data_IF_284468968837
#
_entry.id   IF_284468968837
#
_cell.length_a   1.000
_cell.length_b   1.000
_cell.length_c   1.000
_cell.angle_alpha   90.00
_cell.angle_beta   90.00
_cell.angle_gamma   90.00
#
_symmetry.space_group_name_H-M   'P 1'
#
loop_
_entity.id
_entity.type
_entity.pdbx_description
1 polymer ?
#
# COMPACT_ATOMS: atom_id res chain seq x y z
N UNK A 1 24.01 15.73 -1.93
CA UNK A 1 23.14 16.11 -1.92
C UNK A 1 21.96 15.30 -2.69
N UNK A 2 21.25 14.42 -2.28
CA UNK A 2 20.35 13.48 -2.99
C UNK A 2 19.07 13.96 -3.31
N UNK A 3 18.69 14.14 -4.57
CA UNK A 3 17.26 14.24 -5.72
C UNK A 3 16.47 13.56 -5.04
N UNK A 4 15.32 13.43 -5.03
CA UNK A 4 14.13 12.57 -5.13
C UNK A 4 13.27 12.99 -6.28
N UNK A 5 13.03 12.59 -7.40
CA UNK A 5 12.94 13.08 -8.67
C UNK A 5 10.98 12.35 -8.94
N UNK A 6 10.47 13.18 -8.73
CA UNK A 6 8.75 12.86 -9.25
C UNK A 6 8.31 12.86 -10.24
N UNK A 7 7.92 11.96 -11.53
CA UNK A 7 8.15 12.34 -12.67
C UNK A 7 6.02 11.98 -12.80
N UNK A 8 5.84 13.41 -12.98
CA UNK A 8 4.46 13.36 -13.14
C UNK A 8 3.70 13.28 -14.50
N UNK A 9 2.59 12.38 -14.51
CA UNK A 9 2.23 11.78 -16.09
C UNK A 9 0.42 12.71 -15.52
N UNK A 10 0.16 12.91 -17.07
CA UNK A 10 -1.30 13.73 -16.55
C UNK A 10 -2.16 12.76 -15.90
N UNK A 11 -3.46 13.11 -15.17
CA UNK A 11 -4.01 12.95 -14.58
C UNK A 11 -3.66 12.06 -13.02
N UNK A 12 -2.40 12.43 -12.49
CA UNK A 12 -1.39 11.84 -11.29
C UNK A 12 -2.39 12.20 -10.11
N UNK A 13 -2.55 11.06 -9.43
CA UNK A 13 -3.28 10.85 -8.07
C UNK A 13 -2.22 11.67 -6.99
N UNK A 14 -3.11 12.63 -6.49
CA UNK A 14 -2.21 13.64 -5.54
C UNK A 14 -1.48 13.09 -4.58
N UNK A 15 -2.17 11.64 -3.99
CA UNK A 15 -1.66 11.27 -2.71
C UNK A 15 -0.61 10.40 -3.27
N UNK A 16 -0.78 9.36 -4.16
CA UNK A 16 0.64 8.71 -4.96
C UNK A 16 1.49 9.80 -5.21
N UNK A 17 1.59 11.12 -5.34
CA UNK A 17 2.38 11.92 -5.29
C UNK A 17 2.58 12.86 -3.36
N UNK A 18 2.21 13.30 -2.96
CA UNK A 18 2.21 14.02 -1.97
C UNK A 18 2.41 12.99 -1.05
N UNK A 19 2.25 12.10 -0.58
CA UNK A 19 2.57 10.99 0.61
C UNK A 19 3.75 10.87 0.62
N UNK A 20 4.43 10.35 -0.10
CA UNK A 20 6.17 10.05 -0.72
C UNK A 20 7.12 11.31 -0.42
N UNK A 21 6.60 12.34 -1.39
CA UNK A 21 6.96 13.77 -1.07
C UNK A 21 6.97 14.35 -0.04
N UNK A 22 6.28 14.21 1.15
CA UNK A 22 5.94 14.51 2.81
C UNK A 22 7.15 13.53 3.07
N UNK A 23 6.92 12.49 3.39
CA UNK A 23 8.04 11.85 4.18
C UNK A 23 9.81 12.31 3.79
N UNK A 24 9.63 12.81 2.32
CA UNK A 24 11.47 12.48 2.15
C UNK A 24 12.02 14.41 2.69
N UNK A 25 10.42 15.35 2.17
CA UNK A 25 10.25 16.83 2.41
C UNK A 25 10.49 16.70 4.12
N UNK A 26 9.68 16.02 4.84
CA UNK A 26 9.83 15.74 6.72
C UNK A 26 11.65 15.33 6.77
N UNK A 27 11.78 14.45 5.96
CA UNK A 27 13.51 14.13 6.71
C UNK A 27 14.10 14.99 6.19
N UNK A 28 14.04 15.98 5.37
CA UNK A 28 14.76 17.22 5.03
C UNK A 28 14.80 18.05 6.38
N UNK A 29 13.73 18.54 6.59
CA UNK A 29 13.75 19.03 7.32
C UNK A 29 14.27 18.38 9.31
N UNK A 30 14.10 17.43 8.90
CA UNK A 30 15.78 17.01 10.28
C UNK A 30 17.18 16.63 9.90
N UNK A 31 17.46 17.76 8.75
CA UNK A 31 18.71 17.82 8.33
C UNK A 31 19.17 16.33 7.63
N UNK A 32 18.42 16.07 6.66
CA UNK A 32 19.06 14.77 5.60
C UNK A 32 18.85 15.59 4.42
N UNK A 33 19.78 15.55 3.86
CA UNK A 33 19.96 16.37 2.53
C UNK A 33 19.19 15.76 1.17
N UNK A 34 17.83 15.80 1.42
CA UNK A 34 16.93 15.38 0.04
C UNK A 34 16.73 17.09 -0.55
N UNK A 35 16.26 16.96 -1.69
CA UNK A 35 16.23 17.82 -2.75
C UNK A 35 14.83 17.17 -3.60
N UNK A 36 13.52 18.13 -3.51
CA UNK A 36 12.81 17.40 -4.32
C UNK A 36 12.35 18.23 -5.73
N UNK A 37 12.70 17.10 -6.39
CA UNK A 37 12.28 17.84 -7.85
C UNK A 37 10.87 17.09 -8.25
N UNK A 38 10.26 18.17 -9.39
CA UNK A 38 8.86 17.70 -10.08
C UNK A 38 9.27 17.55 -11.37
N UNK A 39 9.29 17.00 -11.97
CA UNK A 39 9.22 16.92 -13.84
C UNK A 39 7.84 16.12 -14.52
N UNK A 40 7.96 16.61 -15.72
CA UNK A 40 6.75 16.16 -16.45
C UNK A 40 6.99 16.74 -18.11
N UNK A 41 6.09 16.19 -19.19
CA UNK A 41 6.62 16.53 -20.29
C UNK A 41 6.12 18.27 -20.63
N UNK A 42 4.88 18.45 -20.02
CA UNK A 42 4.56 19.60 -20.21
C UNK A 42 4.47 20.28 -18.64
N UNK A 43 4.89 21.82 -18.70
CA UNK A 43 5.29 22.50 -17.49
C UNK A 43 3.85 22.49 -16.13
N UNK A 44 2.29 22.51 -16.86
CA UNK A 44 1.33 22.29 -16.44
C UNK A 44 1.37 20.71 -16.38
N UNK A 45 0.67 20.05 -14.92
CA UNK A 45 -0.19 18.72 -14.84
C UNK A 45 -1.20 18.86 -14.22
N UNK A 46 -2.78 18.73 -14.60
CA UNK A 46 -3.50 18.59 -13.93
C UNK A 46 -3.87 17.32 -13.21
N UNK A 47 -3.96 17.36 -11.89
CA UNK A 47 -4.25 15.93 -11.46
C UNK A 47 -5.40 14.91 -11.38
N UNK A 48 -5.72 13.88 -10.88
CA UNK A 48 -6.69 13.20 -10.74
C UNK A 48 -8.22 13.94 -10.09
N UNK A 49 -7.77 14.46 -9.10
CA UNK A 49 -8.43 15.56 -8.63
C UNK A 49 -9.09 17.25 -8.86
N UNK A 50 -8.45 17.48 -10.00
CA UNK A 50 -8.68 18.03 -10.62
C UNK A 50 -7.55 19.92 -10.46
N UNK A 51 -6.59 19.19 -9.29
CA UNK A 51 -5.84 20.38 -9.00
C UNK A 51 -4.65 20.72 -10.14
N UNK A 52 -4.61 22.00 -10.44
CA UNK A 52 -3.36 22.36 -12.00
C UNK A 52 -2.31 21.96 -10.60
N UNK A 53 -1.08 21.49 -11.43
CA UNK A 53 0.23 21.15 -10.29
C UNK A 53 1.20 21.82 -11.41
N UNK A 54 2.19 22.41 -11.07
CA UNK A 54 3.96 22.93 -11.81
C UNK A 54 4.56 21.94 -11.86
N UNK A 55 5.08 21.57 -13.12
CA UNK A 55 6.67 20.75 -13.25
C UNK A 55 7.54 21.40 -13.79
N UNK A 56 8.43 21.15 -13.91
CA UNK A 56 10.00 21.33 -15.11
C UNK A 56 9.84 20.63 -15.87
N UNK A 57 10.00 20.62 -17.02
CA UNK A 57 9.95 19.68 -18.67
C UNK A 57 11.55 19.38 -18.34
N UNK A 58 12.81 20.08 -17.59
CA UNK A 58 13.75 19.71 -17.83
C UNK A 58 14.16 19.18 -16.57
N UNK A 59 14.80 17.66 -17.04
CA UNK A 59 15.16 16.86 -15.98
C UNK A 59 16.67 17.32 -15.68
N UNK A 60 16.63 17.15 -13.90
CA UNK A 60 18.03 17.44 -13.17
C UNK A 60 19.04 16.69 -13.87
N UNK A 61 20.69 16.73 -14.11
CA UNK A 61 21.56 15.41 -14.06
C UNK A 61 21.20 14.79 -12.85
N UNK A 62 20.97 13.40 -12.83
CA UNK A 62 21.03 12.57 -11.89
C UNK A 62 22.03 11.53 -11.79
N UNK A 63 22.36 11.51 -10.43
CA UNK A 63 23.63 10.90 -9.69
C UNK A 63 22.97 9.29 -9.28
N UNK A 64 23.87 8.65 -8.94
CA UNK A 64 23.20 6.80 -8.48
C UNK A 64 22.96 6.64 -7.46
N UNK A 65 22.95 8.16 -6.52
CA UNK A 65 22.93 7.91 -5.18
C UNK A 65 21.20 9.00 -5.14
N UNK A 66 20.99 9.65 -6.60
CA UNK A 66 19.11 9.77 -6.74
C UNK A 66 18.15 8.96 -6.74
N UNK A 67 17.13 9.12 -6.22
CA UNK A 67 15.68 8.36 -6.56
C UNK A 67 14.66 9.43 -7.21
N UNK A 68 14.06 8.12 -8.49
CA UNK A 68 13.11 8.47 -9.58
C UNK A 68 12.02 7.94 -9.06
N UNK A 69 10.89 8.63 -8.86
CA UNK A 69 9.68 8.29 -8.49
C UNK A 69 8.62 8.28 -9.60
N UNK A 70 7.79 7.10 -9.95
CA UNK A 70 6.55 7.68 -10.54
C UNK A 70 5.55 7.27 -10.32
N UNK A 71 5.04 8.12 -10.03
CA UNK A 71 3.50 8.34 -8.84
C UNK A 71 2.24 7.57 -9.42
N UNK A 72 1.40 6.74 -9.71
CA UNK A 72 0.62 6.19 -10.06
C UNK A 72 -0.75 7.29 -10.96
N UNK A 73 -1.37 7.83 -11.59
CA UNK A 73 -2.17 8.28 -11.93
C UNK A 73 -3.83 7.95 -12.26
N UNK A 74 -5.28 8.34 -12.50
CA UNK A 74 -6.13 8.08 -13.25
C UNK A 74 -5.95 7.02 -13.96
N UNK A 75 -6.24 5.90 -13.77
CA UNK A 75 -6.24 4.66 -14.34
C UNK A 75 -7.19 3.64 -13.88
N UNK A 76 -8.66 3.87 -14.94
CA UNK A 76 -9.57 2.49 -14.56
C UNK A 76 -8.84 1.40 -15.33
N UNK A 77 -8.31 0.88 -16.60
CA UNK A 77 -7.13 -0.17 -16.70
C UNK A 77 -5.95 0.67 -16.93
N UNK A 78 -4.71 0.26 -17.35
CA UNK A 78 -3.51 0.66 -17.89
C UNK A 78 -3.39 0.68 -19.31
N UNK A 79 -4.06 -0.06 -19.52
CA UNK A 79 -4.22 0.35 -21.47
C UNK A 79 -5.44 1.39 -21.62
N UNK A 80 -4.98 2.25 -22.41
CA UNK A 80 -5.15 3.74 -23.02
C UNK A 80 -5.84 4.79 -21.89
N UNK A 81 -4.85 4.91 -20.75
CA UNK A 81 -4.84 6.01 -20.28
C UNK A 81 -3.26 6.58 -20.64
N UNK A 82 -3.12 7.39 -19.72
CA UNK A 82 -1.81 8.73 -20.10
C UNK A 82 -0.80 7.49 -20.52
N UNK A 83 0.13 7.34 -21.51
CA UNK A 83 1.12 6.33 -21.21
C UNK A 83 2.49 7.45 -21.19
N UNK A 84 3.28 6.34 -20.84
CA UNK A 84 4.65 7.06 -19.91
C UNK A 84 5.50 7.40 -21.77
N UNK A 85 5.63 8.37 -21.96
CA UNK A 85 6.32 8.55 -22.99
C UNK A 85 8.02 7.92 -23.61
N UNK A 86 8.21 7.79 -24.93
CA UNK A 86 9.49 7.05 -24.71
C UNK A 86 10.86 7.83 -24.09
N UNK A 87 10.64 8.96 -23.94
CA UNK A 87 11.69 9.80 -23.09
C UNK A 87 11.90 9.29 -21.66
N UNK A 88 10.95 9.50 -21.23
CA UNK A 88 10.86 9.35 -19.81
C UNK A 88 11.15 7.39 -19.57
N UNK A 89 10.80 6.62 -20.60
CA UNK A 89 11.32 5.40 -20.24
C UNK A 89 12.95 4.81 -20.69
N UNK A 90 13.32 5.64 -21.21
CA UNK A 90 14.74 5.64 -21.68
C UNK A 90 15.37 6.01 -20.20
N UNK A 91 14.89 7.35 -19.71
CA UNK A 91 15.39 8.10 -18.85
C UNK A 91 15.77 6.66 -17.61
N UNK A 92 14.61 6.18 -17.24
CA UNK A 92 14.27 5.30 -16.09
C UNK A 92 15.30 3.99 -16.49
N UNK A 93 15.61 4.07 -17.52
CA UNK A 93 16.31 2.85 -17.83
C UNK A 93 17.84 3.26 -17.10
N UNK A 94 18.45 4.69 -17.99
CA UNK A 94 19.56 4.84 -18.34
C UNK A 94 20.18 5.01 -16.57
N UNK A 95 18.97 6.00 -15.96
CA UNK A 95 19.23 6.13 -14.43
C UNK A 95 19.45 4.76 -13.36
N UNK A 96 18.32 3.54 -14.08
CA UNK A 96 18.88 2.55 -13.17
C UNK A 96 19.99 1.26 -13.85
N UNK A 97 20.50 1.48 -14.80
CA UNK A 97 21.95 1.65 -15.23
C UNK A 97 23.36 1.90 -15.02
N UNK A 98 23.09 2.99 -14.62
CA UNK A 98 23.98 4.35 -13.61
C UNK A 98 23.81 3.90 -12.60
N UNK A 99 23.04 2.82 -11.86
CA UNK A 99 23.13 2.53 -10.48
C UNK A 99 22.28 3.18 -9.52
N UNK A 100 21.01 4.12 -10.18
CA UNK A 100 20.37 4.42 -9.58
C UNK A 100 18.95 3.84 -9.14
N UNK A 101 18.07 4.76 -7.98
CA UNK A 101 16.95 3.69 -7.56
C UNK A 101 15.69 4.40 -8.82
N UNK A 102 15.26 3.45 -8.67
CA UNK A 102 13.52 4.01 -9.36
C UNK A 102 12.66 3.15 -8.88
N UNK A 103 11.31 3.80 -8.66
CA UNK A 103 10.21 3.34 -7.56
C UNK A 103 9.13 4.27 -8.44
N UNK A 104 7.72 3.12 -7.64
CA UNK A 104 6.97 3.43 -8.52
C UNK A 104 5.49 3.27 -7.38
N UNK A 105 4.86 4.29 -7.46
CA UNK A 105 3.49 4.09 -6.48
C UNK A 105 2.16 3.70 -7.53
N UNK A 106 1.42 2.74 -7.62
CA UNK A 106 0.13 2.43 -8.14
C UNK A 106 0.59 1.98 -9.22
N UNK A 107 -0.24 2.92 -10.08
CA UNK A 107 -0.46 2.73 -11.61
C UNK A 107 1.13 2.84 -12.29
N UNK A 108 2.07 3.79 -11.58
CA UNK A 108 2.97 3.68 -12.25
C UNK A 108 4.43 3.16 -11.91
N UNK A 109 3.83 1.84 -11.56
CA UNK A 109 4.70 0.07 -11.72
C UNK A 109 4.23 0.12 -13.98
N UNK A 110 3.53 0.69 -14.33
CA UNK A 110 3.13 0.65 -16.21
C UNK A 110 4.81 0.81 -16.26
N UNK A 111 5.09 2.37 -15.90
CA UNK A 111 6.46 2.91 -16.48
C UNK A 111 7.36 2.09 -16.37
N UNK A 112 7.77 1.29 -15.26
CA UNK A 112 8.73 0.74 -15.29
C UNK A 112 8.61 -0.47 -15.88
N UNK A 113 7.65 -1.10 -15.95
CA UNK A 113 7.44 -2.14 -16.52
C UNK A 113 7.74 -1.86 -18.37
N UNK A 114 7.11 -0.64 -18.95
CA UNK A 114 7.51 -0.28 -20.00
C UNK A 114 8.96 0.14 -20.28
N UNK A 115 9.57 0.34 -19.54
CA UNK A 115 11.37 0.53 -19.19
C UNK A 115 11.35 -1.34 -18.96
N UNK A 116 11.23 -2.19 -19.48
CA UNK A 116 11.81 -3.79 -19.03
C UNK A 116 12.42 -3.66 -17.56
N UNK A 117 12.16 -2.52 -16.66
CA UNK A 117 12.66 -3.17 -15.13
C UNK A 117 11.83 -3.62 -14.84
N UNK A 118 10.73 -4.28 -14.97
CA UNK A 118 10.24 -5.21 -14.12
C UNK A 118 10.60 -6.68 -14.71
N UNK A 119 11.03 -6.71 -15.83
CA UNK A 119 12.06 -7.89 -15.97
C UNK A 119 12.45 -9.10 -14.97
N UNK A 120 12.45 -10.26 -14.62
CA UNK A 120 12.76 -10.86 -13.78
C UNK A 120 13.09 -10.70 -12.29
N UNK A 121 12.02 -9.44 -12.29
CA UNK A 121 11.90 -8.95 -11.03
C UNK A 121 10.41 -9.22 -10.24
N UNK A 122 10.64 -9.28 -9.00
CA UNK A 122 9.24 -9.21 -8.02
C UNK A 122 8.62 -7.42 -7.79
N UNK A 123 7.45 -7.24 -8.46
CA UNK A 123 6.95 -6.20 -8.42
C UNK A 123 5.56 -6.55 -7.58
N UNK A 124 4.78 -5.09 -7.13
CA UNK A 124 3.04 -4.82 -7.06
C UNK A 124 2.87 -3.55 -7.67
N UNK A 125 1.51 -3.57 -7.83
CA UNK A 125 0.56 -2.27 -8.04
C UNK A 125 -0.65 -2.55 -7.77
N UNK A 126 -0.95 -1.09 -7.43
CA UNK A 126 -2.96 -1.25 -7.34
C UNK A 126 -4.02 -2.73 -7.11
N UNK A 127 -4.33 -3.02 -6.29
CA UNK A 127 -5.30 -3.97 -6.47
C UNK A 127 -5.54 -4.63 -7.78
N UNK A 128 -6.48 -3.72 -7.76
CA UNK A 128 -7.36 -3.80 -9.23
C UNK A 128 -6.37 -3.61 -10.49
N UNK A 129 -5.24 -3.76 -10.64
CA UNK A 129 -4.38 -3.37 -11.80
C UNK A 129 -3.42 -4.65 -11.74
N UNK A 130 -3.29 -5.54 -10.51
CA UNK A 130 -2.19 -6.57 -10.40
C UNK A 130 -2.35 -7.44 -11.79
N UNK A 131 -3.68 -8.04 -12.40
CA UNK A 131 -3.81 -8.77 -13.21
C UNK A 131 -3.32 -8.19 -14.72
N UNK A 132 -3.77 -7.15 -14.92
CA UNK A 132 -3.45 -6.47 -15.85
C UNK A 132 -1.72 -6.05 -16.02
N UNK A 133 -1.17 -5.14 -15.46
CA UNK A 133 0.41 -5.51 -14.83
C UNK A 133 1.01 -7.13 -15.32
N UNK A 134 0.39 -8.16 -14.93
CA UNK A 134 1.28 -9.43 -15.28
C UNK A 134 1.05 -10.08 -16.77
N UNK A 135 0.13 -9.10 -16.88
CA UNK A 135 -0.57 -9.71 -18.68
C UNK A 135 0.37 -8.74 -19.20
N UNK A 136 0.71 -7.70 -19.72
CA UNK A 136 1.27 -6.70 -19.93
C UNK A 136 2.95 -7.04 -19.71
N UNK A 137 3.28 -7.19 -18.78
CA UNK A 137 4.66 -8.24 -18.63
C UNK A 137 4.85 -9.19 -17.66
N UNK A 138 4.83 -10.21 -18.89
CA UNK A 138 4.67 -11.37 -18.09
C UNK A 138 6.22 -12.41 -18.18
N UNK A 139 6.87 -11.36 -18.16
CA UNK A 139 8.57 -11.36 -17.41
C UNK A 139 8.40 -10.67 -16.11
N UNK A 140 7.69 -10.14 -15.35
CA UNK A 140 7.46 -9.40 -14.19
C UNK A 140 6.76 -10.76 -13.50
N UNK A 141 7.25 -11.04 -12.00
CA UNK A 141 6.61 -11.85 -11.00
C UNK A 141 5.71 -10.80 -10.08
N UNK A 142 4.62 -10.28 -10.78
CA UNK A 142 3.33 -9.55 -9.80
C UNK A 142 2.81 -10.32 -8.39
N UNK A 143 3.74 -9.93 -7.46
CA UNK A 143 3.47 -10.28 -6.35
C UNK A 143 1.71 -9.91 -5.60
N UNK A 144 0.85 -10.64 -5.66
CA UNK A 144 -0.58 -10.31 -5.46
C UNK A 144 -0.37 -9.80 -3.70
N UNK A 145 -1.72 -8.65 -3.33
CA UNK A 145 -1.76 -8.62 -2.03
C UNK A 145 -0.63 -7.85 -0.70
N UNK A 146 -0.15 -7.20 -1.27
CA UNK A 146 1.27 -6.43 -0.94
C UNK A 146 1.26 -5.33 -0.58
N UNK A 147 1.98 -4.42 0.08
CA UNK A 147 2.12 -2.77 0.13
C UNK A 147 2.99 -2.37 -0.89
N UNK A 148 4.19 -3.22 -0.79
CA UNK A 148 5.43 -2.93 -1.48
C UNK A 148 6.29 -4.04 -1.64
N UNK A 149 7.16 -4.19 -2.99
CA UNK A 149 8.26 -4.96 -3.25
C UNK A 149 9.70 -3.89 -3.59
N UNK A 150 10.73 -4.54 -3.04
CA UNK A 150 12.03 -4.06 -3.25
C UNK A 150 12.58 -5.20 -3.99
N UNK A 151 13.22 -5.22 -5.03
CA UNK A 151 13.79 -6.30 -5.76
C UNK A 151 15.19 -5.63 -6.66
N UNK A 152 16.51 -5.46 -6.08
CA UNK A 152 17.72 -4.48 -6.42
C UNK A 152 17.70 -3.37 -5.94
N UNK A 153 17.47 -2.11 -7.20
CA UNK A 153 17.12 -1.60 -7.03
C UNK A 153 15.65 -0.64 -7.49
N UNK A 154 14.72 -1.49 -7.97
CA UNK A 154 13.47 -1.26 -8.38
C UNK A 154 12.51 -1.51 -6.86
N UNK A 155 11.60 -0.21 -7.03
CA UNK A 155 10.88 -0.62 -5.96
C UNK A 155 9.47 -0.59 -6.50
N UNK A 156 8.72 -1.17 -6.03
CA UNK A 156 7.22 -0.98 -6.71
C UNK A 156 6.50 -1.06 -5.39
N UNK A 157 5.01 0.41 -5.32
CA UNK A 157 4.10 -0.22 -4.20
C UNK A 157 2.66 -0.08 -4.51
N UNK A 158 1.62 -0.63 -3.73
CA UNK A 158 0.10 -0.55 -3.86
C UNK A 158 -0.62 0.92 -4.59
N UNK A 159 0.27 1.87 -3.87
CA UNK A 159 -0.56 2.85 -4.31
C UNK A 159 -1.21 3.62 -2.96
N UNK A 160 -1.78 4.59 -3.55
CA UNK A 160 -2.73 5.31 -2.52
C UNK A 160 -1.97 5.96 -1.04
N UNK A 161 -2.28 5.25 0.40
CA UNK A 161 -1.31 5.10 1.22
C UNK A 161 -0.23 4.56 1.05
N UNK A 162 -0.30 3.44 0.68
CA UNK A 162 0.82 2.65 0.74
C UNK A 162 2.00 3.15 -0.24
N UNK A 163 2.02 4.66 -0.72
CA UNK A 163 3.72 5.04 -1.14
C UNK A 163 4.13 5.83 0.00
N UNK A 164 3.62 6.15 0.96
CA UNK A 164 3.78 6.33 2.29
C UNK A 164 4.92 5.18 3.09
N UNK A 165 4.47 4.71 3.40
CA UNK A 165 4.95 3.24 3.66
C UNK A 165 6.24 2.65 3.07
N UNK A 166 6.22 2.84 2.01
CA UNK A 166 7.33 2.39 0.53
C UNK A 166 8.26 3.88 0.87
N UNK A 167 8.12 5.24 0.84
CA UNK A 167 8.77 6.36 1.15
C UNK A 167 9.39 6.10 2.77
N UNK A 168 9.10 5.53 3.46
CA UNK A 168 9.56 5.18 4.83
C UNK A 168 10.54 4.21 4.94
N UNK A 169 9.98 2.99 4.35
CA UNK A 169 11.31 1.83 4.02
C UNK A 169 12.61 2.79 3.14
N UNK A 170 12.23 2.93 2.09
CA UNK A 170 13.56 3.51 1.41
C UNK A 170 13.74 4.33 2.77
N UNK A 171 13.71 5.43 3.27
CA UNK A 171 14.24 6.18 4.19
C UNK A 171 15.49 4.91 5.59
N UNK A 172 14.18 4.33 5.50
CA UNK A 172 15.01 2.96 7.12
C UNK A 172 16.21 2.60 6.30
N UNK A 173 15.91 1.98 4.95
CA UNK A 173 17.11 1.83 4.61
C UNK A 173 18.62 2.22 4.01
N UNK A 174 18.03 3.90 3.55
CA UNK A 174 19.11 4.78 3.37
C UNK A 174 19.81 5.54 4.87
N UNK A 175 19.03 5.46 6.12
CA UNK A 175 19.27 6.15 7.30
C UNK A 175 18.89 5.88 8.34
N UNK A 176 18.53 4.47 8.40
CA UNK A 176 18.12 3.72 9.52
C UNK A 176 16.81 3.83 9.91
N UNK A 177 16.28 2.86 10.73
CA UNK A 177 14.63 2.75 11.68
C UNK A 177 14.22 3.89 13.14
N UNK A 178 15.94 4.55 13.11
CA UNK A 178 15.23 5.52 13.78
C UNK A 178 15.13 7.20 13.28
N UNK A 179 15.63 7.01 12.32
CA UNK A 179 15.00 8.99 11.54
C UNK A 179 13.84 8.22 11.23
N UNK A 180 13.33 7.17 10.05
CA UNK A 180 12.04 6.89 9.50
C UNK A 180 10.81 6.93 10.66
N UNK A 181 11.58 6.36 12.01
CA UNK A 181 10.06 6.16 12.65
C UNK A 181 9.76 7.75 13.84
N UNK A 182 10.98 8.54 13.19
CA UNK A 182 11.08 10.18 13.43
C UNK A 182 10.18 11.33 12.83
N UNK A 183 10.31 10.45 11.64
CA UNK A 183 9.43 11.01 10.33
C UNK A 183 7.98 10.80 10.04
N UNK A 184 7.35 9.22 10.70
CA UNK A 184 6.73 8.33 11.12
C UNK A 184 5.44 9.48 11.83
N UNK A 185 6.19 9.71 13.05
CA UNK A 185 5.82 10.34 14.09
C UNK A 185 5.29 12.14 13.53
N UNK A 186 6.37 12.75 13.44
CA UNK A 186 5.82 14.15 12.59
C UNK A 186 5.28 13.93 11.54
N UNK A 187 4.58 12.92 10.95
CA UNK A 187 3.85 12.93 10.29
C UNK A 187 2.51 12.40 10.74
N UNK A 188 2.46 12.02 12.12
CA UNK A 188 1.47 11.48 12.59
C UNK A 188 0.56 9.99 12.38
N UNK A 189 1.56 9.15 12.02
CA UNK A 189 1.68 8.10 11.31
C UNK A 189 1.65 7.37 12.67
N UNK A 190 0.12 6.61 12.65
CA UNK A 190 -0.36 5.74 13.61
C UNK A 190 0.65 4.33 14.09
N UNK A 191 1.01 3.81 12.41
CA UNK A 191 1.51 2.32 12.76
C UNK A 191 2.00 2.61 11.34
N UNK A 192 3.68 2.18 11.14
CA UNK A 192 4.40 1.87 10.30
C UNK A 192 4.18 0.44 9.54
N UNK A 193 3.71 0.13 8.41
CA UNK A 193 3.09 -0.88 8.00
C UNK A 193 4.52 -1.69 7.13
N UNK A 194 4.63 -2.75 6.89
CA UNK A 194 5.37 -3.61 6.45
C UNK A 194 5.25 -4.11 4.66
N UNK A 195 6.36 -4.41 3.63
CA UNK A 195 6.24 -4.23 2.32
C UNK A 195 4.79 -5.75 1.95
N UNK A 196 5.53 -6.99 2.79
CA UNK A 196 4.43 -7.83 3.13
C UNK A 196 3.06 -8.35 3.57
N UNK A 197 2.62 -6.74 3.76
CA UNK A 197 1.52 -6.48 4.48
C UNK A 197 0.31 -6.81 3.89
N UNK A 198 -0.93 -6.77 3.86
CA UNK A 198 -2.12 -6.92 2.80
C UNK A 198 -2.24 -5.61 2.52
N UNK A 199 -2.55 -5.55 0.86
CA UNK A 199 -3.33 -3.82 0.72
C UNK A 199 -5.08 -3.82 1.39
N UNK A 200 -5.30 -4.07 1.88
CA UNK A 200 -6.75 -4.67 2.47
C UNK A 200 -6.63 -4.68 4.12
N UNK A 201 -6.66 -4.20 4.97
CA UNK A 201 -6.97 -5.15 6.17
C UNK A 201 -8.38 -6.56 6.09
N UNK A 202 -8.36 -7.17 6.83
CA UNK A 202 -9.17 -7.94 7.32
C UNK A 202 -10.70 -7.26 7.32
N UNK A 203 -10.74 -6.02 7.70
CA UNK A 203 -11.66 -4.96 7.97
C UNK A 203 -12.19 -4.67 6.76
N UNK A 204 -11.19 -4.32 6.09
CA UNK A 204 -11.84 -3.46 4.24
C UNK A 204 -12.37 -4.84 3.51
N UNK A 205 -11.07 -5.82 3.42
CA UNK A 205 -11.01 -6.80 2.47
C UNK A 205 -12.59 -7.48 2.46
N UNK A 206 -13.49 -7.39 3.22
CA UNK A 206 -14.94 -7.54 3.33
C UNK A 206 -15.94 -7.19 3.42
N UNK A 207 -15.49 -5.71 3.90
CA UNK A 207 -16.97 -4.37 3.27
C UNK A 207 -17.25 -3.73 1.59
N UNK A 208 -16.55 -5.10 0.75
CA UNK A 208 -16.58 -3.95 -0.85
C UNK A 208 -18.30 -4.80 -1.28
N UNK A 209 -19.41 -4.43 -0.18
CA UNK A 209 -20.90 -4.53 -0.45
C UNK A 209 -21.51 -3.88 0.09
N UNK A 210 -23.06 -3.93 -0.53
CA UNK A 210 -24.10 -2.54 -0.10
C UNK A 210 -25.49 -3.14 1.10
N UNK A 211 -24.61 -4.15 1.87
CA UNK A 211 -25.27 -5.26 2.49
C UNK A 211 -25.95 -4.21 4.22
N UNK A 212 -26.73 -3.50 4.27
CA UNK A 212 -26.47 -2.68 5.96
C UNK A 212 -26.20 -3.13 7.01
N UNK A 213 -27.61 -4.91 6.80
CA UNK A 213 -27.28 -5.33 8.13
C UNK A 213 -25.81 -6.31 8.26
N UNK A 214 -25.04 -6.44 7.50
CA UNK A 214 -23.81 -6.85 7.18
C UNK A 214 -23.07 -5.73 8.29
N UNK A 215 -23.15 -4.34 7.23
CA UNK A 215 -22.51 -3.45 7.87
C UNK A 215 -22.69 -3.46 9.48
N UNK A 216 -23.63 -3.14 9.99
CA UNK A 216 -24.13 -3.13 10.75
C UNK A 216 -23.46 -3.73 11.92
N UNK A 217 -23.22 -5.24 11.43
CA UNK A 217 -22.73 -6.60 12.25
C UNK A 217 -21.38 -6.47 12.16
N UNK A 218 -20.66 -6.34 10.76
CA UNK A 218 -19.35 -5.95 11.27
C UNK A 218 -18.92 -5.09 12.14
N UNK A 219 -19.75 -4.07 12.20
CA UNK A 219 -19.01 -2.29 12.87
C UNK A 219 -19.40 -3.24 14.64
N UNK A 220 -20.08 -4.02 14.70
CA UNK A 220 -20.23 -4.29 16.45
C UNK A 220 -19.15 -5.20 16.54
N UNK A 221 -18.55 -6.12 15.20
CA UNK A 221 -17.68 -7.17 15.75
C UNK A 221 -16.56 -6.37 15.64
N UNK A 222 -16.02 -5.07 14.62
CA UNK A 222 -14.82 -4.30 14.86
C UNK A 222 -14.62 -3.47 16.21
N UNK A 223 -15.78 -3.68 16.83
CA UNK A 223 -15.80 -2.53 17.67
C UNK A 223 -15.59 -3.38 19.62
N UNK A 224 -15.65 -4.40 19.06
CA UNK A 224 -15.50 -5.54 20.55
C UNK A 224 -14.48 -6.85 19.59
N UNK A 225 -14.26 -7.01 18.70
CA UNK A 225 -13.41 -7.89 18.34
C UNK A 225 -12.96 -9.26 19.36
N UNK A 226 -12.25 -8.20 20.60
CA UNK A 226 -11.89 -9.25 21.40
C UNK A 226 -12.71 -9.89 22.06
N UNK A 227 -14.22 -9.52 22.35
CA UNK A 227 -14.57 -9.74 22.77
C UNK A 227 -15.79 -11.13 22.78
N UNK A 228 -15.89 -11.88 23.41
CA UNK A 228 -16.99 -13.34 22.67
C UNK A 228 -18.23 -12.56 22.17
N UNK A 229 -18.40 -12.79 21.06
CA UNK A 229 -19.89 -12.16 20.27
C UNK A 229 -20.81 -13.34 19.75
N UNK A 230 -21.46 -14.06 20.66
CA UNK A 230 -22.62 -15.16 20.10
C UNK A 230 -23.14 -14.58 19.13
N UNK A 231 -23.69 -15.37 18.32
CA UNK A 231 -24.28 -14.89 16.94
C UNK A 231 -25.62 -14.50 17.28
N UNK A 232 -26.40 -15.31 18.56
CA UNK A 232 -27.70 -14.76 18.95
C UNK A 232 -27.65 -12.76 19.63
N UNK A 233 -26.66 -13.03 20.07
CA UNK A 233 -26.17 -11.19 20.46
C UNK A 233 -26.43 -10.71 19.04
N UNK A 234 -25.25 -10.80 17.76
CA UNK A 234 -25.26 -10.14 16.45
C UNK A 234 -26.54 -9.99 16.52
N UNK A 235 -27.46 -11.06 16.20
CA UNK A 235 -28.46 -10.74 15.45
C UNK A 235 -29.48 -10.18 16.08
N UNK A 236 -29.87 -10.31 17.37
CA UNK A 236 -31.04 -9.75 18.18
C UNK A 236 -30.31 -7.66 18.37
N UNK A 237 -28.89 -7.43 17.80
CA UNK A 237 -28.70 -6.03 17.58
C UNK A 237 -28.93 -5.26 17.00
N UNK A 238 -29.41 -6.47 15.62
CA UNK A 238 -29.52 -5.80 14.42
C UNK A 238 -30.87 -6.45 13.47
N UNK A 239 -31.97 -6.53 14.67
CA UNK A 239 -33.24 -6.96 14.89
C UNK A 239 -33.31 -7.87 13.44
N UNK A 240 -32.26 -9.13 13.46
CA UNK A 240 -33.20 -10.34 13.03
C UNK A 240 -32.65 -11.54 13.65
N UNK A 241 -33.01 -12.94 12.79
CA UNK A 241 -32.76 -14.24 13.67
C UNK A 241 -31.49 -14.37 13.53
N UNK A 242 -30.40 -15.36 13.91
CA UNK A 242 -29.43 -15.97 13.66
C UNK A 242 -29.46 -17.05 12.60
N UNK A 243 -30.46 -17.41 11.70
CA UNK A 243 -30.19 -17.87 10.67
C UNK A 243 -30.35 -16.77 9.61
N UNK A 244 -31.23 -15.71 9.37
CA UNK A 244 -31.12 -14.74 8.35
C UNK A 244 -29.52 -14.38 8.76
N UNK A 245 -28.94 -13.49 9.64
CA UNK A 245 -27.85 -13.10 9.76
C UNK A 245 -26.81 -14.17 9.36
N UNK A 246 -26.71 -15.19 9.86
CA UNK A 246 -25.92 -16.37 8.81
C UNK A 246 -25.89 -16.46 6.92
N UNK A 247 -26.94 -15.85 6.93
CA UNK A 247 -27.25 -16.36 5.23
C UNK A 247 -27.18 -14.84 4.74
N UNK A 248 -27.17 -13.82 5.79
CA UNK A 248 -27.09 -12.18 4.97
C UNK A 248 -25.71 -11.58 4.49
N UNK A 249 -24.76 -12.14 6.23
CA UNK A 249 -23.18 -11.98 6.19
C UNK A 249 -22.20 -12.71 5.35
N UNK A 250 -22.78 -13.99 5.37
CA UNK A 250 -22.21 -14.95 4.73
C UNK A 250 -22.70 -15.01 3.13
N UNK A 251 -23.64 -14.26 2.35
CA UNK A 251 -23.78 -13.73 0.63
C UNK A 251 -23.23 -12.65 0.56
N UNK A 252 -22.92 -11.49 2.14
CA UNK A 252 -22.46 -10.29 1.58
C UNK A 252 -20.84 -10.11 1.44
N UNK A 253 -20.35 -10.96 3.07
CA UNK A 253 -18.74 -11.14 3.04
C UNK A 253 -18.14 -12.07 2.51
N UNK A 254 -18.56 -13.93 2.32
CA UNK A 254 -18.02 -14.93 2.02
C UNK A 254 -18.01 -15.52 3.33
N UNK A 255 -18.37 -14.87 4.13
CA UNK A 255 -17.63 -15.81 5.53
C UNK A 255 -18.54 -15.44 6.55
N UNK A 256 -19.25 -16.48 7.50
CA UNK A 256 -19.76 -16.23 8.64
C UNK A 256 -18.96 -15.29 9.92
N UNK A 257 -20.05 -14.47 10.57
CA UNK A 257 -19.75 -13.40 11.69
C UNK A 257 -18.62 -13.99 12.53
N UNK A 258 -18.68 -15.47 12.94
CA UNK A 258 -17.00 -15.84 13.59
C UNK A 258 -15.78 -15.94 12.73
N UNK A 259 -16.11 -16.39 11.67
CA UNK A 259 -14.94 -16.58 11.13
C UNK A 259 -14.25 -14.62 10.72
N UNK A 260 -15.22 -14.26 10.39
CA UNK A 260 -14.95 -12.33 10.44
C UNK A 260 -14.23 -11.99 11.64
N UNK A 261 -14.69 -12.29 12.38
CA UNK A 261 -14.17 -11.76 13.73
C UNK A 261 -12.74 -12.90 14.39
N UNK A 262 -12.81 -13.54 13.46
CA UNK A 262 -11.45 -14.74 14.01
C UNK A 262 -10.44 -14.25 12.72
N UNK A 263 -10.51 -13.76 11.83
CA UNK A 263 -9.75 -12.78 11.17
C UNK A 263 -8.85 -11.46 11.35
N UNK A 264 -9.65 -10.89 11.87
CA UNK A 264 -9.69 -9.50 12.75
C UNK A 264 -8.91 -9.89 14.17
N UNK A 265 -8.93 -10.73 15.05
CA UNK A 265 -8.21 -11.17 15.86
C UNK A 265 -6.62 -11.77 15.32
N UNK A 266 -6.47 -12.70 14.31
CA UNK A 266 -5.53 -12.92 14.11
C UNK A 266 -4.64 -11.93 13.35
N UNK A 267 -5.13 -11.06 12.22
CA UNK A 267 -4.22 -9.94 11.68
C UNK A 267 -4.13 -8.94 13.37
N UNK A 268 -4.83 -8.49 14.03
CA UNK A 268 -3.96 -8.17 15.31
C UNK A 268 -3.12 -8.62 15.96
N UNK A 269 -3.35 -9.90 16.02
CA UNK A 269 -2.35 -10.62 16.94
C UNK A 269 -0.99 -10.87 16.36
N UNK A 270 -1.08 -10.58 14.78
CA UNK A 270 -0.01 -10.47 14.27
C UNK A 270 0.98 -9.71 13.84
N UNK A 271 0.25 -8.37 14.37
CA UNK A 271 0.40 -6.63 14.29
C UNK A 271 1.60 -6.90 15.19
N UNK A 272 0.55 -7.29 16.72
CA UNK A 272 1.35 -7.32 17.60
C UNK A 272 2.36 -7.98 18.07
N UNK A 273 2.97 -9.15 17.33
CA UNK A 273 3.89 -10.03 17.25
C UNK A 273 5.13 -9.55 17.07
N UNK A 274 4.58 -8.53 15.61
CA UNK A 274 5.75 -7.68 14.66
C UNK A 274 6.32 -6.70 15.65
N UNK A 275 5.31 -6.28 16.69
CA UNK A 275 5.93 -5.49 17.38
C UNK A 275 6.88 -6.15 18.85
N UNK A 276 7.08 -7.06 18.89
CA UNK A 276 7.42 -8.03 20.23
C UNK A 276 6.63 -8.23 21.06
N UNK A 277 5.55 -8.41 20.66
CA UNK A 277 4.53 -9.15 21.89
C UNK A 277 5.30 -10.95 21.45
N UNK A 278 5.08 -11.77 22.95
CA UNK A 278 4.90 -12.92 22.56
C UNK A 278 3.61 -13.34 22.19
N UNK A 279 3.68 -14.63 21.76
CA UNK A 279 2.21 -15.12 21.17
C UNK A 279 1.04 -15.50 22.01
N UNK A 280 1.71 -15.74 23.03
CA UNK A 280 0.67 -16.25 24.27
C UNK A 280 0.01 -14.58 24.94
N UNK A 281 0.81 -13.31 24.80
CA UNK A 281 0.78 -12.17 25.22
C UNK A 281 -0.10 -11.48 23.77
N UNK A 282 -0.05 -11.84 22.84
CA UNK A 282 -1.16 -11.45 21.51
C UNK A 282 -2.19 -12.31 21.30
N UNK A 283 -2.23 -13.30 21.46
CA UNK A 283 -3.16 -14.26 21.66
C UNK A 283 -4.59 -13.52 22.45
N UNK A 284 -4.25 -13.56 24.44
CA UNK A 284 -4.78 -13.26 25.23
C UNK A 284 -5.59 -11.65 24.84
N UNK A 285 -4.60 -10.89 23.88
CA UNK A 285 -5.08 -9.49 23.85
C UNK A 285 -6.33 -9.23 22.74
N UNK A 286 -6.13 -10.09 21.96
CA UNK A 286 -7.08 -10.20 20.73
C UNK A 286 -8.18 -11.08 21.43
N UNK A 287 -8.48 -11.37 22.74
CA UNK A 287 -9.12 -12.21 23.07
C UNK A 287 -9.54 -13.61 22.67
N UNK A 288 -8.57 -14.73 22.60
CA UNK A 288 -8.58 -15.93 22.14
C UNK A 288 -7.87 -16.68 23.57
N UNK A 289 -8.56 -17.70 24.26
CA UNK A 289 -8.57 -18.14 25.49
C UNK A 289 -7.23 -19.17 25.72
N UNK A 290 -6.74 -19.52 24.36
CA UNK A 290 -5.49 -20.36 23.85
C UNK A 290 -4.55 -19.57 22.74
N UNK A 291 -3.47 -19.94 23.04
CA UNK A 291 -2.33 -19.44 21.84
C UNK A 291 -2.20 -20.27 20.49
N UNK A 292 -2.84 -21.81 21.27
CA UNK A 292 -2.90 -22.92 20.28
C UNK A 292 -4.41 -22.79 19.33
N UNK A 293 -5.43 -21.80 19.32
CA UNK A 293 -6.09 -21.61 18.61
C UNK A 293 -5.83 -20.68 17.85
N UNK A 294 -4.72 -19.40 17.99
CA UNK A 294 -4.19 -18.66 17.02
C UNK A 294 -3.13 -19.23 16.34
N UNK A 295 -2.17 -20.17 17.00
CA UNK A 295 -1.33 -20.90 16.29
C UNK A 295 -2.19 -21.62 15.04
N UNK A 296 -3.39 -22.18 14.99
CA UNK A 296 -3.88 -23.22 13.84
C UNK A 296 -4.49 -22.03 12.86
N UNK A 297 -5.20 -20.77 13.26
CA UNK A 297 -5.92 -20.16 12.28
C UNK A 297 -4.39 -19.68 11.62
N UNK A 298 -3.45 -18.76 11.71
CA UNK A 298 -2.36 -18.86 11.08
C UNK A 298 -2.23 -19.45 10.65
N UNK A 299 -1.93 -20.86 10.35
CA UNK A 299 -1.35 -21.73 9.56
C UNK A 299 -2.60 -22.58 8.72
N UNK A 300 -3.55 -22.03 8.23
CA UNK A 300 -4.79 -22.35 7.44
C UNK A 300 -5.18 -20.68 6.99
N UNK A 301 -4.60 -19.87 7.33
CA UNK A 301 -4.92 -18.50 6.32
C UNK A 301 -3.78 -18.33 4.96
#
# INVERSE_FOLDING_TARGET
MTRVVFVLLPDVHLLDLAGPAQVFSTAAGFGQPYTLVYVAESPQVTSAQGLPLTARTQWPPLDPGDLVVVPGWRAPALCGGPAPGAALVERLRAHHAAGGTVASVCAGAEALGRAGLLDGRRCTTHHALQDELAARHPRATVVRDVLFTTDDRVVTSAGIASGIDLALHLLAVRHGAALAARVAREMVIYARRNGDEPQASAMLRHRGHLDDTAHRVQDLIDARFAERLPLERLAAQVGVSPRTLTRVFGRATGLTPLRYQQALRVERAEHLIGHGATVEAAAREVGFDDARMLRRLRRGA
#
